data_IF_621240694437
#
_entry.id   IF_621240694437
#
_cell.length_a   1.000
_cell.length_b   1.000
_cell.length_c   1.000
_cell.angle_alpha   90.00
_cell.angle_beta   90.00
_cell.angle_gamma   90.00
#
_symmetry.space_group_name_H-M   'P 1'
#
loop_
_entity.id
_entity.type
_entity.pdbx_description
1 polymer ?
#
# COMPACT_ATOMS: atom_id res chain seq x y z
N UNK A 1 14.08 -8.10 -8.24
CA UNK A 1 14.58 -9.05 -7.92
C UNK A 1 14.71 -10.06 -8.98
N UNK A 2 16.01 -10.78 -9.28
CA UNK A 2 16.66 -12.15 -10.39
C UNK A 2 15.58 -13.20 -9.89
N UNK A 3 15.00 -13.82 -11.06
CA UNK A 3 14.49 -14.95 -10.69
C UNK A 3 15.22 -15.72 -9.78
N UNK A 4 16.44 -16.29 -9.16
CA UNK A 4 17.68 -17.03 -9.10
C UNK A 4 17.33 -16.80 -7.35
N UNK A 5 17.12 -15.88 -7.34
CA UNK A 5 16.80 -15.22 -5.60
C UNK A 5 15.72 -15.51 -5.09
N UNK A 6 14.48 -16.08 -5.97
CA UNK A 6 13.15 -16.36 -5.45
C UNK A 6 12.93 -17.82 -4.79
N UNK A 7 13.70 -18.79 -5.64
CA UNK A 7 13.79 -20.16 -5.55
C UNK A 7 14.83 -20.24 -4.69
N UNK A 8 16.11 -19.97 -4.60
CA UNK A 8 17.01 -20.66 -3.72
C UNK A 8 16.85 -20.56 -2.14
N UNK A 9 15.64 -20.25 -1.64
CA UNK A 9 15.28 -20.25 0.03
C UNK A 9 14.10 -21.15 0.10
N UNK A 10 13.74 -21.93 -1.03
CA UNK A 10 12.54 -22.95 -1.15
C UNK A 10 12.82 -23.96 -0.84
N UNK A 11 12.14 -24.85 0.45
CA UNK A 11 12.73 -25.58 1.32
C UNK A 11 13.62 -25.56 2.32
N UNK A 12 14.18 -24.23 2.51
CA UNK A 12 14.81 -23.95 3.27
C UNK A 12 14.04 -22.99 4.16
N UNK A 13 13.93 -21.48 4.28
CA UNK A 13 13.45 -20.71 5.13
C UNK A 13 12.16 -20.78 4.48
N UNK A 14 11.73 -21.54 3.40
CA UNK A 14 9.86 -20.99 3.35
C UNK A 14 9.86 -22.62 2.78
N UNK A 15 8.75 -23.06 3.07
CA UNK A 15 8.01 -24.28 3.04
C UNK A 15 8.10 -24.53 1.38
N UNK A 16 8.11 -25.79 0.93
CA UNK A 16 8.65 -26.08 -0.84
C UNK A 16 7.12 -25.52 -1.39
N UNK A 17 6.37 -26.13 -1.02
CA UNK A 17 4.53 -26.31 -1.60
C UNK A 17 4.35 -24.95 -2.08
N UNK A 18 4.44 -24.29 -0.35
CA UNK A 18 3.64 -23.15 -0.45
C UNK A 18 4.58 -21.64 -1.74
N UNK A 19 5.54 -21.75 -1.38
CA UNK A 19 6.77 -21.12 -2.05
C UNK A 19 6.76 -21.32 -3.94
N UNK A 20 6.04 -22.35 -4.33
CA UNK A 20 6.08 -22.83 -6.01
C UNK A 20 4.65 -21.92 -6.14
N UNK A 21 3.78 -22.36 -5.03
CA UNK A 21 2.33 -21.67 -5.37
C UNK A 21 2.51 -20.07 -5.36
N UNK A 22 3.01 -19.05 -4.37
CA UNK A 22 3.60 -18.05 -4.28
C UNK A 22 4.09 -17.53 -5.82
N UNK A 23 5.19 -18.28 -5.94
CA UNK A 23 6.06 -17.91 -7.37
C UNK A 23 4.63 -17.77 -8.45
N UNK A 24 3.80 -18.75 -8.57
CA UNK A 24 3.43 -18.91 -9.83
C UNK A 24 2.16 -17.70 -9.82
N UNK A 25 1.54 -17.28 -8.62
CA UNK A 25 0.64 -16.25 -8.60
C UNK A 25 1.75 -14.77 -8.86
N UNK A 26 2.99 -14.84 -8.65
CA UNK A 26 3.87 -13.98 -8.88
C UNK A 26 4.11 -13.99 -10.39
N UNK A 27 4.17 -14.78 -10.92
CA UNK A 27 4.52 -14.79 -12.37
C UNK A 27 3.39 -14.90 -13.44
N UNK A 28 1.93 -15.03 -13.19
CA UNK A 28 0.80 -14.89 -13.20
C UNK A 28 0.34 -13.08 -13.44
N UNK A 29 0.87 -12.32 -12.56
CA UNK A 29 0.47 -11.19 -12.39
C UNK A 29 -0.20 -11.21 -11.41
N UNK A 30 -0.87 -12.24 -10.84
CA UNK A 30 -2.25 -12.55 -9.66
C UNK A 30 -1.70 -11.32 -8.58
N UNK A 31 -0.45 -11.21 -7.96
CA UNK A 31 -0.08 -10.21 -6.98
C UNK A 31 0.07 -8.83 -7.40
N UNK A 32 0.13 -8.17 -8.69
CA UNK A 32 0.11 -7.16 -9.16
C UNK A 32 -0.36 -5.96 -8.25
N UNK A 33 -1.31 -6.31 -8.59
CA UNK A 33 -2.99 -5.43 -7.29
C UNK A 33 -2.32 -5.30 -5.50
N UNK A 34 -1.70 -5.93 -5.13
CA UNK A 34 -1.35 -5.98 -3.84
C UNK A 34 0.39 -5.08 -3.84
N UNK A 35 1.18 -5.51 -4.44
CA UNK A 35 2.48 -4.69 -4.03
C UNK A 35 2.83 -3.61 -4.63
N UNK A 36 3.09 -2.91 -3.43
CA UNK A 36 3.32 -1.27 -3.64
C UNK A 36 1.46 -0.71 -3.77
N UNK A 37 0.70 -0.87 -2.91
CA UNK A 37 -0.20 -0.58 -3.06
C UNK A 37 -0.65 -0.13 -1.39
N UNK A 38 -1.01 1.50 -1.47
CA UNK A 38 -1.78 1.31 0.12
C UNK A 38 -2.95 1.42 0.36
N UNK A 39 -3.76 0.93 -0.44
CA UNK A 39 -5.20 0.15 -0.27
C UNK A 39 -5.44 -0.19 -1.92
N UNK A 40 -6.57 -1.17 -2.14
CA UNK A 40 -6.93 -2.17 -3.28
C UNK A 40 -7.13 -1.24 -4.01
N UNK A 41 -6.48 -1.44 -5.30
CA UNK A 41 -6.49 -0.48 -6.50
C UNK A 41 -5.73 0.71 -6.50
N UNK A 42 -4.96 1.36 -5.24
CA UNK A 42 -4.83 2.66 -5.32
C UNK A 42 -2.74 2.19 -4.88
N UNK A 43 -2.23 2.78 -5.62
CA UNK A 43 -0.68 2.60 -5.51
C UNK A 43 -0.29 3.42 -4.80
N UNK A 44 0.62 3.10 -3.72
CA UNK A 44 1.72 3.72 -2.82
C UNK A 44 2.32 4.98 -3.83
N UNK A 45 2.54 6.28 -3.37
CA UNK A 45 3.20 7.07 -3.92
C UNK A 45 4.58 7.19 -3.67
N UNK A 46 5.39 7.75 -4.45
CA UNK A 46 6.91 7.62 -4.13
C UNK A 46 7.74 8.94 -3.89
N UNK A 47 7.84 9.08 -1.84
CA UNK A 47 8.70 10.33 -1.80
C UNK A 47 9.85 9.81 -2.60
N UNK A 48 10.28 11.59 -2.70
CA UNK A 48 11.40 11.49 -3.62
C UNK A 48 12.91 11.30 -3.05
N UNK A 49 13.06 11.26 -1.21
CA UNK A 49 13.99 11.02 -0.41
C UNK A 49 13.91 9.49 -0.02
N UNK A 50 12.68 8.87 0.23
CA UNK A 50 12.42 7.65 1.16
C UNK A 50 12.10 6.65 -0.03
N UNK A 51 11.41 6.72 -1.00
CA UNK A 51 10.65 5.36 -2.27
C UNK A 51 9.37 5.81 -1.86
N UNK A 52 8.97 4.24 -1.90
CA UNK A 52 7.50 4.04 -1.81
C UNK A 52 6.72 3.92 -0.10
N UNK A 53 6.39 5.20 -0.11
CA UNK A 53 6.20 5.19 1.91
C UNK A 53 5.20 5.89 1.63
N UNK A 54 4.74 6.96 0.37
CA UNK A 54 3.30 7.67 0.98
C UNK A 54 2.36 7.06 0.57
N UNK A 55 1.55 7.04 1.82
CA UNK A 55 0.19 6.35 1.76
C UNK A 55 -1.40 6.92 1.28
N UNK A 56 -1.66 6.58 0.69
CA UNK A 56 -3.30 7.45 0.10
C UNK A 56 -4.06 7.00 -0.02
N UNK A 57 -5.38 7.09 0.40
CA UNK A 57 -6.69 6.49 0.83
C UNK A 57 -7.48 6.94 -0.26
N UNK A 58 -8.91 6.26 -0.58
CA UNK A 58 -9.90 6.77 -1.60
C UNK A 58 -10.19 8.12 -1.33
N UNK A 59 -10.18 8.08 0.15
CA UNK A 59 -10.63 9.81 0.76
C UNK A 59 -10.15 10.62 0.37
N UNK A 60 -8.75 10.66 -0.16
CA UNK A 60 -7.97 11.48 -0.38
C UNK A 60 -8.11 12.50 -1.67
N UNK A 61 -8.02 13.60 -1.79
CA UNK A 61 -8.42 14.25 -3.09
C UNK A 61 -7.63 15.22 -3.15
N UNK A 62 -8.30 15.65 -4.03
CA UNK A 62 -7.14 17.06 -4.89
C UNK A 62 -6.86 17.87 -4.15
N UNK A 63 -5.60 18.36 -4.28
CA UNK A 63 -5.23 19.99 -2.80
C UNK A 63 -5.25 19.29 -1.58
N UNK A 64 -4.89 17.96 -1.00
CA UNK A 64 -4.91 17.57 0.05
C UNK A 64 -3.43 17.41 -0.01
N UNK A 65 -2.54 17.65 1.85
CA UNK A 65 -1.09 17.51 1.83
C UNK A 65 -1.36 15.95 2.51
N UNK A 66 -0.15 15.51 2.00
CA UNK A 66 -0.01 14.27 2.79
C UNK A 66 1.89 14.66 2.76
N UNK A 67 1.92 13.41 3.45
CA UNK A 67 3.04 13.03 4.56
C UNK A 67 3.97 11.80 4.18
N UNK A 68 5.13 12.05 4.22
CA UNK A 68 6.28 10.78 4.03
C UNK A 68 6.65 10.16 5.84
N UNK A 69 6.10 9.09 5.88
CA UNK A 69 6.39 8.50 8.19
C UNK A 69 7.68 8.37 7.80
N UNK A 70 8.18 8.60 6.91
CA UNK A 70 9.75 7.96 7.11
C UNK A 70 11.03 9.46 7.30
N UNK A 71 10.33 10.46 6.79
CA UNK A 71 11.70 11.82 6.70
C UNK A 71 10.89 13.01 7.10
N UNK A 72 9.60 12.98 7.19
CA UNK A 72 8.64 14.29 7.24
C UNK A 72 8.16 15.19 6.06
N UNK A 73 8.52 14.61 4.95
CA UNK A 73 8.17 15.67 3.73
C UNK A 73 6.96 15.40 3.27
N UNK A 74 6.39 16.52 3.16
CA UNK A 74 5.15 17.03 2.75
C UNK A 74 4.65 16.95 1.26
N UNK A 75 3.87 16.58 0.49
CA UNK A 75 3.54 16.58 -0.99
C UNK A 75 1.81 16.96 -0.82
N UNK A 76 1.78 17.55 -1.93
CA UNK A 76 0.16 18.29 -2.43
C UNK A 76 -0.31 16.56 -3.01
N UNK A 77 -1.37 16.51 -3.10
CA UNK A 77 -2.14 15.88 -4.16
C UNK A 77 -2.47 16.32 -5.16
N UNK A 78 -2.65 15.54 -6.67
CA UNK A 78 -2.82 16.23 -7.62
C UNK A 78 -3.88 15.49 -8.69
N UNK A 79 -4.55 15.62 -9.11
CA UNK A 79 -5.04 14.36 -9.93
C UNK A 79 -5.06 14.75 -11.07
N UNK A 80 -4.85 13.67 -11.88
CA UNK A 80 -4.03 13.66 -13.58
C UNK A 80 -5.20 12.42 -13.85
N UNK A 81 -4.57 12.46 -15.23
CA UNK A 81 -5.12 10.98 -16.49
C UNK A 81 -4.99 9.91 -15.92
N UNK A 82 -4.15 9.58 -14.65
CA UNK A 82 -3.58 8.40 -14.66
C UNK A 82 -4.58 7.79 -13.04
N UNK A 83 -4.60 8.96 -12.54
CA UNK A 83 -5.29 9.08 -10.61
C UNK A 83 -4.75 10.22 -10.11
N UNK A 84 -4.20 9.58 -8.93
CA UNK A 84 -4.01 10.57 -8.13
C UNK A 84 -2.29 10.88 -7.72
N UNK A 85 -1.75 11.56 -7.87
CA UNK A 85 0.05 12.07 -7.70
C UNK A 85 0.07 12.65 -6.71
N UNK A 86 1.51 12.76 -6.57
CA UNK A 86 2.01 13.35 -5.01
C UNK A 86 3.42 14.53 -5.46
N UNK A 87 3.21 15.57 -5.40
CA UNK A 87 4.27 16.76 -5.57
C UNK A 87 4.73 17.62 -4.35
N UNK A 88 5.53 17.52 -4.40
CA UNK A 88 6.82 17.84 -2.93
C UNK A 88 6.76 19.28 -3.36
N UNK A 89 6.35 19.72 -1.97
CA UNK A 89 5.92 21.10 -1.38
C UNK A 89 7.17 21.55 -1.03
N UNK A 90 8.40 20.78 -0.54
CA UNK A 90 9.42 20.86 -0.03
C UNK A 90 9.51 21.07 1.50
N UNK A 91 8.19 21.25 2.03
CA UNK A 91 8.05 21.88 3.64
C UNK A 91 8.00 20.37 3.92
N UNK A 92 8.24 20.20 5.44
CA UNK A 92 8.00 19.08 6.25
C UNK A 92 6.72 19.18 7.21
N UNK A 93 6.14 18.35 7.48
CA UNK A 93 5.05 18.53 8.48
C UNK A 93 5.13 18.66 10.31
N UNK A 94 4.51 19.08 10.82
CA UNK A 94 4.37 19.12 12.16
C UNK A 94 4.14 18.04 12.62
N UNK A 95 4.88 17.44 13.93
CA UNK A 95 4.53 16.60 14.84
C UNK A 95 2.99 15.95 14.71
N UNK A 96 2.32 16.82 15.17
CA UNK A 96 0.61 16.71 14.38
C UNK A 96 0.55 15.79 13.00
N UNK A 97 0.86 16.55 12.40
CA UNK A 97 0.69 15.99 10.89
C UNK A 97 1.62 14.73 10.93
N UNK A 98 2.40 14.77 11.32
CA UNK A 98 2.99 13.02 11.41
C UNK A 98 2.54 12.26 12.56
N UNK A 99 1.60 12.36 13.25
CA UNK A 99 0.52 11.48 14.26
C UNK A 99 0.11 10.46 13.40
N UNK A 100 0.74 9.33 13.51
CA UNK A 100 -0.21 7.38 12.97
C UNK A 100 -1.27 7.81 13.53
N UNK A 101 -2.06 8.20 12.48
CA UNK A 101 -3.77 7.98 12.75
C UNK A 101 -4.19 6.64 11.82
N UNK A 102 -5.07 5.50 13.16
CA UNK A 102 -5.97 4.56 12.15
C UNK A 102 -6.79 4.77 10.98
N UNK A 103 -6.78 4.05 10.03
CA UNK A 103 -7.73 4.49 8.58
C UNK A 103 -8.96 3.36 8.99
N UNK A 104 -10.11 4.45 10.03
CA UNK A 104 -11.23 4.40 10.59
C UNK A 104 -12.21 3.44 9.39
N UNK A 105 -12.22 4.14 8.08
CA UNK A 105 -13.30 3.79 7.46
C UNK A 105 -12.62 2.55 6.74
N UNK A 106 -11.53 2.00 6.02
CA UNK A 106 -10.97 0.54 6.22
C UNK A 106 -11.48 -0.63 7.17
N UNK A 107 -11.21 0.19 8.64
CA UNK A 107 -11.24 -0.81 9.28
C UNK A 107 -12.81 -1.14 9.66
N UNK A 108 -14.06 0.06 9.47
CA UNK A 108 -15.32 0.04 9.65
C UNK A 108 -15.67 -1.22 8.42
N UNK A 109 -15.46 -0.99 7.07
CA UNK A 109 -15.82 -1.70 6.09
C UNK A 109 -15.05 -2.85 6.16
N UNK A 110 -14.01 -3.32 6.95
CA UNK A 110 -13.86 -4.88 6.71
C UNK A 110 -14.60 -4.80 7.95
N UNK A 111 -14.81 -4.62 9.25
CA UNK A 111 -15.91 -5.35 10.15
C UNK A 111 -17.58 -5.31 9.76
N UNK A 112 -17.88 -4.72 8.41
CA UNK A 112 -19.17 -4.88 7.99
C UNK A 112 -19.27 -6.22 7.15
N UNK A 113 -18.06 -6.05 6.26
CA UNK A 113 -17.83 -7.59 5.62
C UNK A 113 -17.48 -8.50 6.30
N UNK A 114 -16.64 -8.74 7.35
CA UNK A 114 -17.18 -10.23 8.12
C UNK A 114 -18.30 -10.49 9.00
N UNK A 115 -18.83 -9.48 9.11
CA UNK A 115 -20.31 -9.22 9.75
C UNK A 115 -21.27 -10.51 9.16
N UNK A 116 -21.23 -9.90 7.73
CA UNK A 116 -22.30 -11.24 6.45
C UNK A 116 -21.66 -12.33 6.76
N UNK A 117 -19.97 -12.32 6.47
CA UNK A 117 -19.59 -13.78 6.37
C UNK A 117 -19.96 -14.68 7.54
N UNK A 118 -20.06 -14.14 8.98
CA UNK A 118 -20.10 -14.80 9.82
C UNK A 118 -21.74 -15.13 10.17
N UNK A 119 -22.65 -14.04 9.82
CA UNK A 119 -23.99 -14.58 9.18
C UNK A 119 -24.58 -15.54 8.31
N UNK A 120 -23.71 -15.66 7.53
CA UNK A 120 -23.82 -16.97 6.38
C UNK A 120 -23.26 -18.05 6.70
N UNK A 121 -22.69 -18.61 7.55
CA UNK A 121 -21.79 -19.60 7.99
C UNK A 121 -22.47 -19.96 9.48
N UNK A 122 -23.26 -19.77 9.89
CA UNK A 122 -24.11 -20.13 11.01
C UNK A 122 -25.39 -20.87 9.98
#
# INVERSE_FOLDING_TARGET
MSRLKREAEKGKQFDAHLATLWISLGECGALQHIVGHSESGIPLQTCPICGPTIVITRQHQHGNHVFCRHCGGESELSKSNGGMQVHPTGRKGTPKDLEPEADVDLINELVVLASHHLQHTL
#
